data_IF_043699457201
#
_entry.id   IF_043699457201
#
_cell.length_a   1.000
_cell.length_b   1.000
_cell.length_c   1.000
_cell.angle_alpha   90.00
_cell.angle_beta   90.00
_cell.angle_gamma   90.00
#
_symmetry.space_group_name_H-M   'P 1'
#
loop_
_entity.id
_entity.type
_entity.pdbx_description
1 polymer ?
#
# COMPACT_ATOMS: atom_id res chain seq x y z
N UNK A 1 9.66 31.18 -13.77
CA UNK A 1 10.07 30.16 -13.08
C UNK A 1 11.40 30.02 -13.15
N UNK A 2 12.25 30.62 -12.81
CA UNK A 2 14.24 30.78 -13.02
C UNK A 2 14.25 30.85 -11.55
N UNK A 3 14.49 29.50 -10.72
CA UNK A 3 15.16 28.78 -9.86
C UNK A 3 15.57 27.40 -9.47
N UNK A 4 15.68 26.68 -10.44
CA UNK A 4 16.38 24.79 -10.56
C UNK A 4 17.74 25.03 -11.10
N UNK A 5 18.33 25.81 -11.55
CA UNK A 5 19.84 25.47 -12.49
C UNK A 5 20.31 24.97 -11.48
N UNK A 6 20.75 26.08 -9.99
CA UNK A 6 22.29 25.55 -9.29
C UNK A 6 22.27 24.37 -8.63
N UNK A 7 21.23 22.70 -8.60
CA UNK A 7 20.91 22.02 -7.61
C UNK A 7 21.95 20.99 -9.12
N UNK A 8 22.05 21.20 -9.63
CA UNK A 8 22.34 19.54 -10.65
C UNK A 8 23.73 20.00 -10.67
N UNK A 9 24.90 21.26 -10.44
CA UNK A 9 26.19 20.69 -10.43
C UNK A 9 26.53 20.42 -9.21
N UNK A 10 26.36 20.49 -8.01
CA UNK A 10 26.84 20.26 -6.88
C UNK A 10 26.67 18.57 -6.47
N UNK A 11 25.65 18.03 -7.33
CA UNK A 11 25.60 16.50 -7.00
C UNK A 11 26.32 15.47 -7.84
N UNK A 12 27.16 15.84 -9.00
CA UNK A 12 27.64 15.23 -9.87
C UNK A 12 29.54 14.92 -8.95
N UNK A 13 29.96 15.81 -8.25
CA UNK A 13 30.77 15.53 -7.58
C UNK A 13 31.28 14.85 -6.46
N UNK A 14 30.41 14.59 -5.84
CA UNK A 14 30.32 13.58 -4.41
C UNK A 14 30.30 12.19 -4.31
N UNK A 15 30.43 11.04 -5.68
CA UNK A 15 29.98 10.02 -5.58
C UNK A 15 31.14 9.20 -6.28
N UNK A 16 32.26 9.01 -5.23
CA UNK A 16 33.86 7.97 -5.20
C UNK A 16 33.18 7.05 -5.51
N UNK A 17 33.84 6.10 -6.64
CA UNK A 17 33.67 5.12 -6.08
C UNK A 17 34.77 4.27 -5.71
N UNK A 18 34.53 3.14 -5.26
CA UNK A 18 35.82 2.41 -4.58
C UNK A 18 35.78 0.81 -4.69
N UNK A 19 36.11 0.07 -5.43
CA UNK A 19 35.77 -1.58 -5.49
C UNK A 19 36.56 -1.79 -4.67
N UNK A 20 35.64 -3.39 -4.50
CA UNK A 20 37.10 -4.27 -3.66
C UNK A 20 36.26 -5.66 -3.29
N UNK A 21 37.11 -6.36 -3.77
CA UNK A 21 36.74 -7.70 -4.28
C UNK A 21 37.18 -9.13 -2.77
N UNK A 22 36.12 -9.86 -2.81
CA UNK A 22 36.70 -10.79 -2.14
C UNK A 22 36.75 -11.44 -0.97
N UNK A 23 36.24 -12.56 0.11
CA UNK A 23 36.38 -13.86 -0.19
C UNK A 23 35.65 -14.75 0.22
N UNK A 24 35.33 -16.01 -0.02
CA UNK A 24 34.43 -17.05 0.61
C UNK A 24 34.87 -17.38 2.20
N UNK A 25 34.08 -18.24 2.47
CA UNK A 25 34.40 -19.56 3.63
C UNK A 25 32.70 -20.02 4.03
N UNK A 26 32.86 -21.26 3.66
CA UNK A 26 31.72 -22.44 4.12
C UNK A 26 32.13 -22.92 5.53
N UNK A 27 31.35 -23.43 6.29
CA UNK A 27 31.18 -24.40 6.52
C UNK A 27 29.71 -24.99 7.91
N UNK A 28 29.03 -26.49 7.28
CA UNK A 28 28.00 -26.78 7.44
C UNK A 28 28.06 -27.76 9.32
N UNK A 29 26.57 -28.19 9.09
CA UNK A 29 25.94 -28.23 10.77
C UNK A 29 26.00 -29.49 11.63
N UNK A 30 25.70 -29.38 13.01
CA UNK A 30 25.88 -30.64 13.53
C UNK A 30 24.63 -30.90 14.28
N UNK A 31 23.58 -31.69 14.17
CA UNK A 31 22.38 -32.77 14.62
C UNK A 31 22.85 -32.82 16.21
N UNK A 32 22.06 -32.71 17.03
CA UNK A 32 21.79 -33.93 18.18
C UNK A 32 20.10 -33.68 18.96
N UNK A 33 19.31 -35.05 18.23
CA UNK A 33 18.43 -34.99 18.66
C UNK A 33 18.19 -35.95 20.19
N UNK A 34 17.78 -35.57 21.15
CA UNK A 34 17.28 -37.04 22.54
C UNK A 34 15.67 -36.98 22.51
N UNK A 35 15.49 -38.46 22.84
CA UNK A 35 14.51 -38.79 23.07
C UNK A 35 14.60 -39.10 24.68
N UNK A 36 13.55 -38.70 25.02
CA UNK A 36 12.94 -39.59 26.23
C UNK A 36 12.18 -40.82 26.80
N UNK A 37 12.55 -41.74 27.36
CA UNK A 37 11.56 -42.97 27.65
C UNK A 37 10.05 -42.99 28.30
N UNK A 38 9.37 -44.00 27.58
CA UNK A 38 7.94 -44.50 28.49
C UNK A 38 7.71 -45.38 29.52
N UNK A 39 6.97 -45.38 30.47
CA UNK A 39 6.93 -46.32 31.24
C UNK A 39 5.37 -46.55 31.17
N UNK A 40 4.72 -47.97 30.46
CA UNK A 40 3.47 -48.56 30.78
C UNK A 40 2.95 -48.90 32.34
N UNK A 41 1.96 -48.52 32.05
CA UNK A 41 0.81 -49.44 33.71
C UNK A 41 -0.59 -49.32 33.09
N UNK A 42 -1.25 -50.63 33.18
CA UNK A 42 -2.58 -51.04 32.61
C UNK A 42 -3.26 -50.79 33.83
N UNK A 43 -4.47 -50.35 34.05
CA UNK A 43 -5.65 -50.77 35.09
C UNK A 43 -7.43 -50.23 33.86
N UNK A 44 -8.32 -50.98 34.19
CA UNK A 44 -8.72 -51.00 33.74
C UNK A 44 -9.93 -50.23 32.95
N UNK A 45 -10.85 -50.41 31.90
CA UNK A 45 -11.88 -49.39 31.12
C UNK A 45 -12.98 -49.12 32.42
N UNK A 46 -13.30 -47.98 31.83
CA UNK A 46 -14.59 -46.96 31.78
C UNK A 46 -14.37 -45.69 31.05
N UNK A 47 -15.26 -46.15 29.75
CA UNK A 47 -15.68 -44.78 28.91
C UNK A 47 -14.51 -43.87 28.73
N UNK A 48 -13.60 -44.34 27.53
CA UNK A 48 -12.91 -43.04 27.13
C UNK A 48 -13.59 -41.62 27.13
N UNK A 49 -12.56 -40.53 27.50
CA UNK A 49 -13.59 -39.27 27.45
C UNK A 49 -13.84 -38.35 25.79
N UNK A 50 -13.54 -39.14 24.79
CA UNK A 50 -13.43 -39.22 23.30
C UNK A 50 -14.81 -39.26 23.26
N UNK A 51 -15.23 -40.52 23.66
CA UNK A 51 -16.85 -40.88 23.42
C UNK A 51 -17.78 -39.83 23.94
N UNK A 52 -17.21 -38.93 24.86
CA UNK A 52 -18.03 -38.04 25.16
C UNK A 52 -17.95 -36.89 25.26
N UNK A 53 -16.98 -36.35 24.01
CA UNK A 53 -16.69 -35.59 23.41
C UNK A 53 -17.34 -35.51 21.83
N UNK A 54 -17.45 -36.79 21.18
CA UNK A 54 -18.05 -36.56 20.07
C UNK A 54 -19.32 -37.00 19.41
N UNK A 55 -20.40 -36.53 20.54
CA UNK A 55 -21.77 -36.57 20.70
C UNK A 55 -21.99 -35.25 21.27
N UNK A 56 -22.44 -34.23 20.59
CA UNK A 56 -22.96 -33.03 20.94
C UNK A 56 -22.00 -31.81 21.04
N UNK A 57 -21.37 -31.26 19.99
CA UNK A 57 -21.39 -29.91 19.71
C UNK A 57 -20.99 -29.44 18.53
N UNK A 58 -22.49 -29.09 17.81
CA UNK A 58 -22.93 -27.91 16.47
C UNK A 58 -21.71 -27.07 17.37
N UNK A 59 -20.80 -26.85 16.59
CA UNK A 59 -20.31 -25.41 17.03
C UNK A 59 -20.92 -24.26 17.32
N UNK A 60 -20.73 -23.62 18.13
CA UNK A 60 -21.64 -22.48 18.64
C UNK A 60 -22.25 -21.70 17.66
N UNK A 61 -22.99 -20.82 17.37
CA UNK A 61 -23.21 -19.99 16.34
C UNK A 61 -22.17 -19.07 15.73
N UNK A 62 -21.36 -18.32 17.56
CA UNK A 62 -20.15 -17.54 17.40
C UNK A 62 -18.72 -18.32 17.05
N UNK A 63 -18.86 -19.30 16.99
CA UNK A 63 -17.60 -20.40 16.37
C UNK A 63 -17.96 -20.43 15.21
N UNK A 64 -18.82 -20.83 14.49
CA UNK A 64 -19.04 -20.68 13.12
C UNK A 64 -19.31 -19.32 12.45
N UNK A 65 -19.88 -18.23 13.15
CA UNK A 65 -19.07 -17.24 12.07
C UNK A 65 -17.72 -16.72 12.62
N UNK A 66 -16.88 -17.25 13.53
CA UNK A 66 -15.88 -16.92 13.33
C UNK A 66 -14.86 -17.49 12.80
N UNK A 67 -15.32 -19.03 12.38
CA UNK A 67 -14.28 -19.49 11.00
C UNK A 67 -15.12 -19.07 10.13
N UNK A 68 -16.35 -18.57 9.80
CA UNK A 68 -16.33 -17.83 8.44
C UNK A 68 -16.12 -16.64 8.10
N UNK A 69 -15.71 -15.51 9.51
CA UNK A 69 -15.11 -14.53 8.97
C UNK A 69 -13.35 -14.90 8.74
N UNK A 70 -12.76 -15.51 9.71
CA UNK A 70 -11.19 -15.83 9.71
C UNK A 70 -11.34 -16.46 8.40
N UNK A 71 -12.04 -17.49 7.81
CA UNK A 71 -11.80 -17.82 6.40
C UNK A 71 -12.19 -16.75 5.20
N UNK A 72 -12.89 -16.35 5.37
CA UNK A 72 -13.44 -14.49 4.07
C UNK A 72 -12.36 -13.70 4.31
N UNK A 73 -11.14 -13.57 5.79
CA UNK A 73 -10.22 -12.56 5.88
C UNK A 73 -9.11 -13.39 5.42
N UNK A 74 -9.13 -14.87 5.54
CA UNK A 74 -7.24 -15.08 4.98
C UNK A 74 -7.46 -15.28 3.59
N UNK A 75 -8.79 -15.22 2.73
CA UNK A 75 -8.74 -15.19 1.30
C UNK A 75 -8.55 -13.81 1.10
N UNK A 76 -9.26 -12.80 1.44
CA UNK A 76 -9.07 -12.10 0.99
C UNK A 76 -7.08 -11.29 1.49
N UNK A 77 -7.26 -11.77 2.57
CA UNK A 77 -5.56 -11.80 2.58
C UNK A 77 -4.69 -12.07 1.59
N UNK A 78 -4.82 -13.24 1.11
CA UNK A 78 -3.21 -13.94 -0.11
C UNK A 78 -4.10 -13.23 -1.19
N UNK A 79 -5.13 -12.55 -1.83
CA UNK A 79 -5.79 -11.85 -2.43
C UNK A 79 -4.79 -10.50 -2.59
N UNK A 80 -4.84 -10.33 -1.56
CA UNK A 80 -4.27 -9.04 -1.26
C UNK A 80 -3.04 -8.76 -1.18
N UNK A 81 -2.09 -10.21 -0.56
CA UNK A 81 -0.49 -10.12 -0.63
C UNK A 81 0.28 -11.00 -2.17
N UNK A 82 -0.91 -11.41 -2.88
CA UNK A 82 -0.45 -12.18 -4.37
C UNK A 82 -0.87 -10.91 -5.28
N UNK A 83 -0.83 -9.89 -4.88
CA UNK A 83 -1.18 -8.78 -5.60
C UNK A 83 -2.68 -8.99 -6.83
N UNK A 84 -3.42 -9.64 -6.42
CA UNK A 84 -4.68 -10.02 -7.18
C UNK A 84 -5.69 -8.99 -6.51
N UNK A 85 -5.87 -8.07 -5.57
CA UNK A 85 -6.09 -7.02 -4.92
C UNK A 85 -5.38 -5.41 -4.69
N UNK A 86 -6.59 -4.68 -4.96
CA UNK A 86 -5.55 -3.16 -5.18
C UNK A 86 -4.48 -3.18 -5.98
N UNK A 87 -3.73 -4.10 -5.95
CA UNK A 87 -2.18 -4.04 -6.64
C UNK A 87 -2.47 -3.40 -7.59
N UNK A 88 -2.07 -2.34 -8.87
CA UNK A 88 -1.61 -1.72 -9.65
C UNK A 88 -1.63 -2.84 -11.07
N UNK A 89 -1.12 -4.36 -9.88
CA UNK A 89 -1.24 -5.20 -10.84
C UNK A 89 -2.59 -5.91 -11.50
N UNK A 90 -3.25 -6.01 -10.41
CA UNK A 90 -4.46 -6.60 -11.12
C UNK A 90 -5.63 -5.68 -11.66
N UNK A 91 -4.95 -4.33 -12.00
CA UNK A 91 -5.60 -3.42 -13.04
C UNK A 91 -4.85 -3.36 -14.09
N UNK A 92 -3.48 -3.82 -14.40
CA UNK A 92 -2.62 -3.55 -15.43
C UNK A 92 -3.02 -5.11 -16.02
N UNK A 93 -3.01 -6.38 -15.21
CA UNK A 93 -3.04 -7.54 -15.90
C UNK A 93 -4.14 -7.84 -16.20
N UNK A 94 -5.13 -7.49 -16.05
CA UNK A 94 -6.59 -7.03 -17.16
C UNK A 94 -6.38 -7.17 -18.24
N UNK A 95 -5.89 -6.19 -18.16
CA UNK A 95 -5.55 -5.28 -19.73
C UNK A 95 -4.08 -5.55 -20.28
N UNK A 96 -3.17 -6.93 -20.33
CA UNK A 96 -2.13 -7.16 -20.98
C UNK A 96 -3.01 -8.43 -22.06
N UNK A 97 -3.97 -8.71 -22.06
CA UNK A 97 -4.64 -9.67 -22.30
C UNK A 97 -5.96 -9.23 -23.65
N UNK A 98 -5.99 -7.77 -24.16
CA UNK A 98 -6.68 -7.20 -25.09
C UNK A 98 -6.30 -6.60 -26.12
N UNK A 99 -4.75 -6.99 -26.47
CA UNK A 99 -4.17 -6.55 -27.93
C UNK A 99 -3.10 -7.63 -27.68
N UNK A 100 -3.62 -8.24 -29.22
CA UNK A 100 -2.53 -9.31 -29.47
C UNK A 100 -2.81 -10.70 -29.21
N UNK A 101 -3.37 -12.01 -30.33
CA UNK A 101 -3.43 -12.90 -30.18
C UNK A 101 -2.77 -13.88 -29.49
N UNK A 102 -1.67 -13.50 -28.88
CA UNK A 102 -0.58 -13.93 -27.62
C UNK A 102 -1.17 -13.77 -26.26
N UNK A 103 -1.40 -14.72 -25.92
CA UNK A 103 -1.53 -14.58 -24.18
C UNK A 103 -0.03 -14.63 -23.71
N UNK A 104 0.84 -14.01 -23.36
CA UNK A 104 1.85 -13.78 -22.79
C UNK A 104 1.17 -13.74 -21.05
N UNK A 105 0.83 -15.07 -20.44
CA UNK A 105 0.57 -14.77 -19.15
C UNK A 105 2.55 -14.58 -18.30
N UNK A 106 2.21 -13.36 -18.21
CA UNK A 106 3.51 -12.75 -17.63
C UNK A 106 3.51 -13.60 -16.18
N UNK A 107 4.31 -14.84 -15.95
CA UNK A 107 3.88 -15.20 -15.19
C UNK A 107 4.41 -14.34 -13.30
N UNK A 108 3.10 -14.22 -12.13
CA UNK A 108 2.83 -13.80 -11.27
C UNK A 108 4.58 -13.82 -10.65
N UNK A 109 5.30 -14.69 -10.73
CA UNK A 109 5.95 -14.74 -10.15
C UNK A 109 7.25 -13.76 -10.59
N UNK A 110 7.44 -13.45 -12.14
CA UNK A 110 8.50 -12.75 -13.05
C UNK A 110 8.74 -11.27 -12.47
N UNK A 111 7.60 -10.57 -11.97
CA UNK A 111 7.53 -9.04 -11.49
C UNK A 111 7.84 -9.37 -9.79
N UNK A 112 8.06 -10.30 -9.13
CA UNK A 112 8.15 -10.58 -8.04
C UNK A 112 9.75 -10.52 -7.78
N UNK A 113 9.78 -8.86 -7.50
CA UNK A 113 11.36 -8.58 -6.84
C UNK A 113 11.60 -9.35 -5.66
N UNK A 114 10.81 -10.49 -4.91
CA UNK A 114 11.06 -10.87 -3.66
C UNK A 114 11.99 -12.46 -4.46
N UNK A 115 11.55 -12.41 -5.37
CA UNK A 115 12.29 -13.90 -5.88
C UNK A 115 13.66 -13.69 -6.38
N UNK A 116 14.10 -12.59 -6.64
CA UNK A 116 15.43 -12.17 -6.39
C UNK A 116 16.68 -11.91 -5.37
N UNK A 117 18.02 -12.36 -4.99
CA UNK A 117 18.50 -12.24 -4.01
C UNK A 117 18.99 -10.66 -3.97
N UNK A 118 19.13 -10.31 -2.51
CA UNK A 118 19.97 -9.14 -2.80
C UNK A 118 20.95 -8.68 -3.10
N UNK A 119 21.06 -7.46 -3.74
CA UNK A 119 22.52 -6.97 -4.82
C UNK A 119 22.38 -5.48 -4.33
N UNK A 120 23.64 -4.73 -4.72
CA UNK A 120 23.88 -3.64 -5.10
C UNK A 120 23.37 -2.90 -6.03
N UNK A 121 22.97 -1.86 -6.14
CA UNK A 121 22.45 -1.26 -7.39
C UNK A 121 21.86 -0.30 -7.22
N UNK A 122 20.37 0.16 -8.35
CA UNK A 122 19.47 0.76 -7.97
C UNK A 122 18.40 0.90 -6.83
N UNK A 123 17.25 1.41 -6.21
CA UNK A 123 16.62 0.72 -5.30
C UNK A 123 15.11 0.00 -5.89
N UNK A 124 15.34 -1.03 -5.38
CA UNK A 124 14.02 -1.98 -6.13
C UNK A 124 12.06 -1.27 -5.71
N UNK A 125 11.43 -1.33 -6.93
CA UNK A 125 10.52 -0.16 -6.87
C UNK A 125 9.18 -1.12 -5.58
N UNK A 126 9.40 -2.29 -5.35
CA UNK A 126 9.10 -2.76 -4.20
C UNK A 126 9.72 -2.57 -2.91
N UNK A 127 10.81 -1.79 -2.45
CA UNK A 127 11.67 -1.39 -1.95
C UNK A 127 12.27 -2.78 -1.14
N UNK A 128 12.17 -3.82 -1.59
CA UNK A 128 13.24 -5.43 -0.95
C UNK A 128 14.29 -4.82 -0.67
N UNK A 129 15.34 -5.42 0.22
CA UNK A 129 16.18 -5.32 0.02
C UNK A 129 16.78 -3.96 -0.06
N UNK A 130 16.41 -2.75 0.49
CA UNK A 130 16.69 -1.92 1.26
C UNK A 130 17.37 -1.78 2.63
N UNK A 131 16.90 -2.71 3.08
CA UNK A 131 17.86 -3.09 4.40
C UNK A 131 18.11 -4.60 4.19
N UNK A 132 19.71 -4.82 4.18
CA UNK A 132 20.25 -6.10 3.35
C UNK A 132 20.54 -7.36 4.07
N UNK A 133 20.14 -7.02 5.27
CA UNK A 133 19.83 -7.80 6.77
C UNK A 133 18.65 -8.35 6.73
N UNK A 134 17.56 -7.05 6.56
CA UNK A 134 16.18 -7.33 6.74
C UNK A 134 15.40 -6.98 5.80
N UNK A 135 15.24 -7.98 4.58
CA UNK A 135 15.10 -7.44 3.34
C UNK A 135 13.59 -7.09 3.20
N UNK A 136 12.74 -7.69 4.20
CA UNK A 136 11.41 -7.12 4.21
C UNK A 136 10.93 -5.82 5.15
N UNK A 137 12.09 -4.86 5.45
CA UNK A 137 11.63 -3.89 6.14
C UNK A 137 11.48 -2.45 4.91
N UNK A 138 9.81 -2.03 5.26
CA UNK A 138 9.77 -0.57 4.37
C UNK A 138 9.29 -1.42 3.04
N UNK A 139 9.57 -3.11 3.47
CA UNK A 139 8.84 -3.39 1.45
C UNK A 139 7.22 -2.99 0.72
N UNK A 140 6.81 -3.14 0.15
CA UNK A 140 5.71 -3.06 -0.40
C UNK A 140 5.01 -4.94 0.23
N UNK A 141 3.41 -4.46 0.18
CA UNK A 141 2.87 -5.73 0.67
C UNK A 141 3.24 -6.31 2.22
N UNK A 142 3.82 -5.33 2.76
CA UNK A 142 4.06 -5.61 3.94
C UNK A 142 3.34 -5.41 5.15
N UNK A 143 3.19 -5.83 6.55
CA UNK A 143 1.76 -5.62 8.06
C UNK A 143 2.69 -4.12 8.14
N UNK A 144 1.90 -3.23 8.54
CA UNK A 144 2.16 -2.25 9.44
C UNK A 144 3.42 -2.04 11.06
N UNK A 145 4.10 -1.61 10.85
CA UNK A 145 4.37 -1.56 11.95
C UNK A 145 3.50 -0.72 13.30
N UNK A 146 3.33 -1.95 14.30
CA UNK A 146 2.71 -1.55 15.46
C UNK A 146 3.50 -0.72 16.81
N UNK A 147 2.97 0.70 17.28
CA UNK A 147 4.17 1.36 18.38
C UNK A 147 3.22 1.06 19.63
N UNK A 148 2.25 0.60 19.26
CA UNK A 148 1.24 -0.14 20.56
C UNK A 148 0.55 -1.40 20.11
N UNK A 149 0.01 -1.58 20.98
CA UNK A 149 -1.07 -2.97 21.08
C UNK A 149 -2.03 -2.65 20.17
N UNK A 150 -2.41 -3.64 19.34
CA UNK A 150 -4.16 -3.56 18.74
C UNK A 150 -5.02 -3.60 20.18
N UNK A 151 -6.40 -2.64 19.91
CA UNK A 151 -7.32 -2.57 20.83
C UNK A 151 -8.60 -3.13 19.83
N UNK A 152 -9.04 -4.05 19.91
CA UNK A 152 -10.11 -5.22 19.41
C UNK A 152 -11.37 -5.43 20.86
N UNK A 153 -12.68 -5.28 20.25
CA UNK A 153 -12.99 -6.02 21.47
C UNK A 153 -13.57 -7.19 21.72
N UNK A 154 -12.60 -8.03 21.34
CA UNK A 154 -12.43 -9.16 20.98
C UNK A 154 -10.97 -9.81 20.87
N UNK A 155 -10.02 -9.13 21.47
CA UNK A 155 -8.57 -8.73 21.88
C UNK A 155 -7.92 -9.05 19.99
N UNK A 156 -8.97 -9.76 19.25
CA UNK A 156 -8.57 -10.16 17.90
C UNK A 156 -8.63 -9.29 16.56
N UNK A 157 -10.02 -9.32 17.11
CA UNK A 157 -10.52 -8.57 15.01
C UNK A 157 -12.22 -8.01 15.08
N UNK A 158 -12.69 -7.82 16.17
CA UNK A 158 -13.84 -7.34 16.44
C UNK A 158 -13.77 -5.83 16.42
N UNK A 159 -13.88 -4.78 15.53
CA UNK A 159 -13.82 -3.10 16.26
C UNK A 159 -14.36 -3.01 16.87
N UNK A 160 -13.82 -1.90 17.56
CA UNK A 160 -13.72 -1.74 19.12
C UNK A 160 -15.36 -0.77 19.49
N UNK A 161 -15.76 -1.49 20.32
CA UNK A 161 -17.42 -0.69 20.39
C UNK A 161 -17.80 0.21 21.61
N UNK A 162 -17.10 -0.06 22.92
CA UNK A 162 -16.86 0.63 23.58
C UNK A 162 -15.45 1.37 24.55
N UNK A 163 -15.45 2.64 24.73
CA UNK A 163 -15.16 3.09 25.24
C UNK A 163 -14.27 3.27 26.56
N UNK A 164 -13.23 3.94 26.78
CA UNK A 164 -12.39 3.51 28.45
C UNK A 164 -13.10 3.58 29.10
N UNK A 165 -14.91 4.51 29.50
CA UNK A 165 -15.72 4.81 30.29
C UNK A 165 -16.54 3.46 30.75
N UNK A 166 -16.37 2.64 29.60
CA UNK A 166 -16.97 1.06 29.51
C UNK A 166 -18.62 1.52 28.62
N UNK A 167 -18.50 2.78 28.01
CA UNK A 167 -19.95 3.55 27.08
C UNK A 167 -19.38 3.14 26.05
N UNK A 168 -20.42 2.93 25.05
CA UNK A 168 -20.24 2.69 23.52
C UNK A 168 -19.76 3.77 23.33
N UNK A 169 -19.18 3.83 22.15
CA UNK A 169 -18.55 4.48 21.30
C UNK A 169 -19.81 5.32 20.52
N UNK A 170 -19.50 6.41 20.14
CA UNK A 170 -20.51 7.33 19.42
C UNK A 170 -20.17 7.05 17.89
N UNK A 171 -21.05 7.23 16.91
CA UNK A 171 -20.64 7.02 15.67
C UNK A 171 -19.88 7.90 15.12
N UNK A 172 -19.13 7.35 14.22
CA UNK A 172 -18.01 8.30 13.70
C UNK A 172 -18.77 9.99 13.31
N UNK A 173 -20.11 9.34 12.34
CA UNK A 173 -20.47 10.37 11.54
C UNK A 173 -21.56 11.71 12.66
N UNK A 174 -21.67 11.31 13.89
CA UNK A 174 -22.07 11.66 15.27
C UNK A 174 -20.71 12.71 15.30
N UNK A 175 -19.69 12.34 15.65
CA UNK A 175 -18.27 13.22 15.75
C UNK A 175 -18.31 14.43 15.03
N UNK A 176 -18.60 13.81 13.59
CA UNK A 176 -18.64 15.02 11.89
C UNK A 176 -19.52 16.02 12.78
N UNK A 177 -20.41 15.84 13.10
CA UNK A 177 -21.47 17.21 12.95
C UNK A 177 -21.96 17.30 14.49
N UNK A 178 -20.92 17.14 15.45
CA UNK A 178 -20.69 17.79 16.78
C UNK A 178 -19.60 18.30 16.89
N UNK A 179 -18.03 17.85 16.46
CA UNK A 179 -16.91 18.23 16.63
C UNK A 179 -16.74 19.20 15.02
N UNK A 180 -16.43 18.41 14.40
CA UNK A 180 -16.49 18.80 12.94
C UNK A 180 -17.44 20.06 12.38
N UNK A 181 -17.36 21.34 13.44
CA UNK A 181 -18.41 22.39 12.42
C UNK A 181 -17.84 22.77 10.88
N UNK A 182 -19.07 23.11 10.40
CA UNK A 182 -18.79 23.62 8.79
C UNK A 182 -18.20 24.82 9.01
N UNK A 183 -17.37 25.41 9.58
CA UNK A 183 -16.33 27.15 9.33
C UNK A 183 -15.05 26.38 9.04
N UNK A 184 -15.44 26.97 7.56
CA UNK A 184 -13.76 27.50 7.15
C UNK A 184 -13.27 28.68 7.04
N UNK A 185 -11.70 28.05 8.03
CA UNK A 185 -11.00 29.24 8.61
C UNK A 185 -9.78 29.70 7.22
N UNK A 186 -9.53 30.37 6.50
CA UNK A 186 -8.37 30.61 5.38
C UNK A 186 -7.29 30.52 6.61
N UNK A 187 -6.20 30.07 5.69
CA UNK A 187 -4.92 30.18 6.47
C UNK A 187 -4.00 31.57 5.21
N UNK A 188 -3.51 32.63 6.48
CA UNK A 188 -2.71 33.38 5.41
C UNK A 188 -0.82 32.61 5.21
N UNK A 189 -0.75 31.80 5.92
CA UNK A 189 0.98 31.43 6.16
C UNK A 189 0.81 30.36 5.21
N UNK A 190 -0.16 29.17 4.50
CA UNK A 190 0.18 28.14 4.26
C UNK A 190 -0.79 28.24 2.72
N UNK A 191 -0.27 27.91 1.67
CA UNK A 191 -1.01 27.50 0.30
C UNK A 191 -1.30 26.45 0.52
N UNK A 192 -2.25 26.34 -0.79
CA UNK A 192 -3.24 25.17 -0.93
C UNK A 192 -2.40 24.06 -1.42
N UNK A 193 -1.01 24.08 -1.61
CA UNK A 193 0.46 23.37 -2.11
C UNK A 193 0.62 22.98 -0.98
N UNK A 194 0.47 22.95 0.28
CA UNK A 194 0.75 22.39 1.24
C UNK A 194 -0.09 21.49 1.71
N UNK A 195 -1.31 21.74 1.58
CA UNK A 195 -2.04 20.27 1.38
C UNK A 195 -1.96 18.97 0.46
N UNK A 196 -1.90 19.76 -0.94
CA UNK A 196 -1.69 19.23 -1.93
C UNK A 196 -0.28 17.94 -2.09
N UNK A 197 0.65 18.35 -1.42
CA UNK A 197 2.36 17.98 -1.12
C UNK A 197 1.84 16.92 -0.28
N UNK A 198 1.04 17.23 0.96
CA UNK A 198 0.57 16.57 1.95
C UNK A 198 0.12 14.68 1.21
N UNK A 199 -1.01 15.25 0.72
CA UNK A 199 -1.55 13.92 -0.05
C UNK A 199 -0.32 13.71 -0.69
N UNK A 200 0.21 13.76 -1.53
CA UNK A 200 1.28 13.26 -3.04
C UNK A 200 2.44 12.78 -1.93
N UNK A 201 2.87 13.26 -0.75
CA UNK A 201 3.43 12.21 -0.17
C UNK A 201 2.90 11.03 0.79
N UNK A 202 1.69 11.08 0.92
CA UNK A 202 0.99 10.17 1.50
C UNK A 202 0.78 9.27 0.61
N UNK A 203 0.77 9.29 -0.72
CA UNK A 203 0.77 8.17 -1.61
C UNK A 203 1.74 7.31 -1.43
N UNK A 204 2.99 8.32 -1.54
CA UNK A 204 4.36 7.47 -1.62
C UNK A 204 4.89 6.71 -0.40
N UNK A 205 4.06 6.87 0.36
CA UNK A 205 4.44 5.60 1.66
C UNK A 205 3.59 4.91 2.21
N UNK A 206 2.12 5.08 2.50
CA UNK A 206 1.17 4.25 2.34
C UNK A 206 -0.11 3.96 1.93
N UNK A 207 -0.57 2.18 1.55
CA UNK A 207 -1.51 2.62 1.11
C UNK A 207 -1.76 1.15 1.55
N UNK A 208 -3.43 1.24 2.68
CA UNK A 208 -4.11 -0.25 2.91
C UNK A 208 -5.16 0.13 2.00
N UNK A 209 -5.09 -1.68 1.56
CA UNK A 209 -6.66 -1.90 0.59
C UNK A 209 -7.54 -2.21 1.39
N UNK A 210 -8.48 -2.37 0.98
CA UNK A 210 -10.35 -2.59 1.56
C UNK A 210 -10.14 -4.27 1.39
N UNK A 211 -10.63 -4.42 2.29
CA UNK A 211 -10.67 -6.33 1.85
C UNK A 211 -11.69 -6.88 1.02
N UNK A 212 -10.91 -8.18 0.54
CA UNK A 212 -12.63 -8.16 -0.75
C UNK A 212 -12.85 -9.09 -0.40
N UNK A 213 -14.67 -9.77 -0.72
CA UNK A 213 -15.07 -10.96 -1.08
C UNK A 213 -13.43 -12.18 -1.26
N UNK A 214 -14.24 -13.51 -1.27
CA UNK A 214 -13.83 -15.08 -1.93
C UNK A 214 -13.39 -15.02 -3.33
N UNK A 215 -13.98 -14.31 -4.16
CA UNK A 215 -14.31 -13.75 -5.34
C UNK A 215 -13.48 -12.90 -5.85
N UNK A 216 -12.78 -12.08 -4.87
CA UNK A 216 -11.90 -10.94 -5.22
C UNK A 216 -13.07 -10.07 -5.27
N UNK A 217 -14.23 -9.87 -5.45
CA UNK A 217 -15.11 -8.74 -5.93
C UNK A 217 -14.87 -7.85 -4.58
N UNK A 218 -15.63 -6.57 -4.82
CA UNK A 218 -15.44 -5.82 -3.68
C UNK A 218 -16.58 -6.01 -2.70
N UNK A 219 -16.73 -5.95 -1.47
CA UNK A 219 -17.52 -6.54 -0.48
C UNK A 219 -18.73 -4.96 -0.64
N UNK A 220 -19.59 -5.24 -0.74
CA UNK A 220 -21.26 -4.56 -0.92
C UNK A 220 -21.95 -4.56 0.50
N UNK A 221 -21.71 -3.33 0.83
CA UNK A 221 -22.24 -3.47 2.55
C UNK A 221 -23.54 -2.53 2.52
N UNK A 222 -24.46 -2.75 1.97
CA UNK A 222 -26.04 -1.71 1.47
C UNK A 222 -26.80 -1.56 2.64
N UNK A 223 -26.36 -2.81 3.43
CA UNK A 223 -27.14 -3.08 5.28
C UNK A 223 -26.26 -1.95 6.30
N UNK A 224 -27.18 -1.15 6.87
CA UNK A 224 -26.79 -0.69 8.17
C UNK A 224 -26.33 -1.72 9.34
N UNK A 225 -26.14 -2.90 8.97
CA UNK A 225 -25.71 -4.12 9.89
C UNK A 225 -24.38 -4.60 9.51
N UNK A 226 -23.46 -5.17 10.31
CA UNK A 226 -22.50 -5.95 10.31
C UNK A 226 -22.81 -7.60 10.16
N UNK A 227 -23.92 -8.01 10.48
CA UNK A 227 -24.53 -9.44 10.90
C UNK A 227 -24.26 -10.27 9.52
N UNK A 228 -24.62 -9.62 8.11
CA UNK A 228 -24.15 -9.93 6.77
C UNK A 228 -23.29 -10.37 6.85
N UNK A 229 -22.42 -9.35 6.81
CA UNK A 229 -20.85 -9.83 6.03
C UNK A 229 -19.67 -8.90 6.85
N UNK A 230 -19.24 -10.11 7.46
CA UNK A 230 -17.96 -9.61 8.61
C UNK A 230 -16.94 -8.19 7.98
N UNK A 231 -16.71 -8.44 6.67
CA UNK A 231 -16.35 -7.52 5.96
C UNK A 231 -16.72 -5.90 5.91
N UNK A 232 -18.11 -5.68 6.09
CA UNK A 232 -18.31 -4.50 6.33
C UNK A 232 -18.56 -3.93 8.08
N UNK A 233 -18.53 -2.55 7.90
CA UNK A 233 -18.66 -1.25 9.45
C UNK A 233 -19.23 -0.39 8.91
N UNK A 234 -20.56 -0.77 8.38
CA UNK A 234 -21.52 0.72 7.81
C UNK A 234 -21.60 1.91 9.45
N UNK A 235 -21.11 3.09 8.74
CA UNK A 235 -21.32 4.08 9.46
C UNK A 235 -22.59 4.52 9.83
N UNK A 236 -23.10 4.84 10.79
CA UNK A 236 -24.50 4.90 11.07
C UNK A 236 -24.67 6.11 11.26
N UNK A 237 -25.52 7.11 10.62
CA UNK A 237 -25.89 8.35 10.60
C UNK A 237 -26.89 8.51 11.79
N UNK A 238 -26.66 9.86 12.50
CA UNK A 238 -27.80 9.59 13.12
C UNK A 238 -29.27 10.48 12.84
N UNK A 239 -29.75 10.38 13.13
CA UNK A 239 -31.46 10.90 12.97
C UNK A 239 -31.92 12.07 12.45
N UNK A 240 -30.68 13.18 13.37
CA UNK A 240 -30.85 14.34 13.41
C UNK A 240 -29.35 14.99 12.48
N UNK A 241 -29.02 13.94 11.93
CA UNK A 241 -28.20 14.34 10.52
C UNK A 241 -27.94 15.47 9.65
N UNK A 242 -27.28 16.76 9.76
CA UNK A 242 -28.31 18.01 9.08
C UNK A 242 -28.17 17.98 7.52
N UNK A 243 -26.99 16.63 6.78
CA UNK A 243 -26.98 16.44 5.61
C UNK A 243 -27.57 15.14 5.02
N UNK A 244 -27.87 14.09 5.56
CA UNK A 244 -28.62 13.04 5.27
C UNK A 244 -30.02 12.96 5.99
N UNK A 245 -30.93 12.38 4.82
CA UNK A 245 -32.32 12.51 5.58
C UNK A 245 -32.13 11.10 6.52
N UNK A 246 -32.97 11.47 6.99
CA UNK A 246 -33.40 9.94 7.82
C UNK A 246 -33.16 8.65 7.60
N UNK A 247 -33.76 8.61 6.04
CA UNK A 247 -34.31 7.62 5.31
C UNK A 247 -32.94 6.81 5.36
N UNK A 248 -31.68 7.53 5.02
CA UNK A 248 -30.74 7.02 4.60
C UNK A 248 -30.11 5.57 5.79
N UNK A 249 -30.10 6.23 6.75
CA UNK A 249 -29.93 4.69 7.96
C UNK A 249 -27.84 4.78 7.88
N UNK A 250 -27.15 4.93 7.42
CA UNK A 250 -25.92 4.72 7.34
C UNK A 250 -25.01 4.70 6.07
N UNK A 251 -23.78 5.18 6.15
CA UNK A 251 -22.70 5.19 4.98
C UNK A 251 -22.05 3.62 4.71
N UNK A 252 -21.69 3.38 3.50
CA UNK A 252 -21.33 2.28 3.13
C UNK A 252 -20.06 2.44 3.56
N UNK A 253 -19.33 1.64 4.06
CA UNK A 253 -17.33 1.16 4.82
C UNK A 253 -17.66 -0.23 5.32
N UNK A 254 -16.07 -0.32 3.75
CA UNK A 254 -15.86 -1.65 4.32
C UNK A 254 -14.40 -1.29 4.79
N UNK A 255 -13.90 -2.39 5.62
CA UNK A 255 -13.06 -2.55 6.47
C UNK A 255 -11.53 -2.85 5.91
N UNK A 256 -10.24 -2.39 5.85
CA UNK A 256 -9.29 -2.53 5.39
C UNK A 256 -8.44 -4.05 5.12
N UNK A 257 -8.02 -4.73 4.73
CA UNK A 257 -7.78 -6.27 4.21
C UNK A 257 -6.79 -6.42 6.05
N UNK A 258 -6.89 -7.53 6.40
CA UNK A 258 -5.98 -8.24 7.14
C UNK A 258 -4.95 -8.65 5.84
N UNK A 259 -3.97 -8.07 6.48
CA UNK A 259 -2.43 -8.94 6.31
C UNK A 259 -1.90 -10.29 6.80
N UNK A 260 -2.38 -10.48 7.70
CA UNK A 260 -2.06 -12.02 8.23
C UNK A 260 -2.36 -13.04 7.87
N UNK A 261 -1.21 -13.99 7.18
CA UNK A 261 -1.49 -15.87 6.89
C UNK A 261 -2.10 -16.31 7.50
N UNK A 262 -1.78 -15.95 8.92
CA UNK A 262 -1.35 -17.24 9.99
C UNK A 262 -2.81 -16.60 11.38
N UNK A 263 -3.24 -17.58 12.19
CA UNK A 263 -3.87 -16.85 13.12
C UNK A 263 -3.37 -16.01 14.05
N UNK A 264 -4.13 -15.02 14.56
CA UNK A 264 -3.24 -13.96 15.78
C UNK A 264 -4.24 -12.71 15.56
N UNK A 265 -4.07 -11.88 16.33
CA UNK A 265 -4.91 -10.37 15.78
C UNK A 265 -4.84 -9.42 14.83
N UNK A 266 -5.97 -9.27 14.31
CA UNK A 266 -6.14 -8.78 12.83
C UNK A 266 -5.00 -7.78 12.51
N UNK A 267 -3.59 -7.52 11.55
CA UNK A 267 -2.76 -6.66 11.60
C UNK A 267 -3.33 -6.48 9.90
N UNK A 268 -3.02 -4.96 9.60
CA UNK A 268 -3.41 -4.00 8.52
C UNK A 268 -2.28 -3.89 7.86
N UNK A 269 -1.95 -4.29 6.16
CA UNK A 269 -1.16 -4.29 5.15
C UNK A 269 -0.90 -2.71 4.62
N UNK A 270 0.35 -2.68 4.21
CA UNK A 270 0.31 -1.73 3.16
C UNK A 270 0.70 -2.42 1.86
N UNK A 271 0.19 -2.28 0.54
CA UNK A 271 0.85 -2.79 -0.82
C UNK A 271 1.61 -1.47 -1.55
N UNK A 272 1.76 -0.66 -0.60
CA UNK A 272 3.31 0.29 -1.34
C UNK A 272 4.53 0.49 -0.60
N UNK A 273 5.90 0.78 -0.83
CA UNK A 273 6.59 0.74 -0.66
C UNK A 273 6.46 1.79 0.76
N UNK A 274 7.46 2.06 2.19
CA UNK A 274 6.99 2.87 2.86
C UNK A 274 8.06 3.80 3.06
N UNK A 275 9.24 3.63 2.04
CA UNK A 275 10.28 4.88 1.75
C UNK A 275 9.99 5.91 0.70
N UNK A 276 10.56 7.26 1.05
CA UNK A 276 10.15 8.14 0.10
C UNK A 276 11.11 7.63 -0.90
N UNK A 277 10.51 7.22 -1.72
CA UNK A 277 10.89 6.86 -3.00
C UNK A 277 10.33 7.27 -4.47
N UNK A 278 9.27 8.03 -4.36
CA UNK A 278 8.92 8.55 -5.58
C UNK A 278 7.57 7.19 -6.17
N UNK A 279 7.49 6.72 -5.30
CA UNK A 279 6.46 5.44 -5.93
C UNK A 279 4.79 5.92 -6.64
N UNK A 280 4.46 6.67 -5.97
CA UNK A 280 3.31 7.04 -6.45
C UNK A 280 3.61 7.85 -7.49
N UNK A 281 4.91 8.10 -8.60
CA UNK A 281 4.98 8.05 -10.00
C UNK A 281 5.44 6.93 -10.76
N UNK A 282 6.58 6.16 -9.75
CA UNK A 282 7.20 4.59 -10.45
C UNK A 282 6.45 3.67 -10.15
N UNK A 283 5.75 3.31 -9.50
CA UNK A 283 4.54 2.26 -8.56
C UNK A 283 5.38 1.40 -7.72
N UNK A 284 5.10 0.65 -7.10
CA UNK A 284 5.25 0.05 -6.20
C UNK A 284 5.86 -1.68 -6.05
N UNK A 285 5.72 -2.12 -7.99
CA UNK A 285 6.40 -3.13 -8.20
C UNK A 285 6.38 -3.17 -9.58
N UNK A 286 7.51 -4.00 -10.20
CA UNK A 286 8.31 -4.45 -11.09
C UNK A 286 7.63 -3.96 -12.53
N UNK A 287 5.94 -4.42 -12.06
CA UNK A 287 5.14 -5.02 -13.90
C UNK A 287 4.56 -3.53 -14.15
N UNK A 288 4.17 -3.03 -12.54
CA UNK A 288 3.87 -1.22 -12.56
C UNK A 288 4.99 -0.46 -13.38
N UNK A 289 5.84 -0.34 -12.72
CA UNK A 289 6.90 0.23 -13.49
C UNK A 289 7.29 0.03 -14.76
N UNK A 290 7.68 -1.07 -15.22
CA UNK A 290 7.34 -1.66 -16.71
C UNK A 290 6.49 -0.75 -17.73
N UNK A 291 5.12 -0.48 -16.83
CA UNK A 291 3.56 -0.58 -17.97
C UNK A 291 3.99 1.17 -18.28
N UNK A 292 4.75 1.86 -17.36
CA UNK A 292 4.82 3.31 -17.52
C UNK A 292 5.66 3.57 -17.85
N UNK A 293 7.19 2.99 -18.50
CA UNK A 293 7.98 3.50 -19.57
C UNK A 293 7.54 3.35 -20.69
N UNK A 294 8.43 4.42 -21.47
CA UNK A 294 8.25 4.33 -22.80
C UNK A 294 9.22 3.46 -23.29
N UNK A 295 10.27 3.20 -22.48
CA UNK A 295 11.01 1.87 -23.01
C UNK A 295 12.16 2.64 -24.05
N UNK A 296 11.74 4.59 -24.36
CA UNK A 296 12.69 5.22 -25.09
C UNK A 296 13.68 6.11 -24.30
N UNK A 297 14.88 6.02 -24.34
CA UNK A 297 15.66 6.95 -23.78
C UNK A 297 15.49 7.64 -22.50
N UNK A 298 15.33 6.44 -21.80
CA UNK A 298 14.79 6.00 -20.41
C UNK A 298 13.26 7.12 -20.14
N UNK A 299 12.48 7.61 -20.44
CA UNK A 299 11.16 8.33 -20.32
C UNK A 299 9.90 7.84 -19.82
N UNK A 300 9.63 8.40 -19.16
CA UNK A 300 8.01 7.48 -19.17
C UNK A 300 6.72 7.79 -20.29
N UNK A 301 5.58 7.07 -20.33
CA UNK A 301 5.21 7.54 -21.66
C UNK A 301 4.29 8.38 -21.39
N UNK A 302 3.35 9.17 -21.53
CA UNK A 302 2.89 10.72 -21.98
C UNK A 302 1.37 10.30 -22.69
N UNK A 303 0.26 11.41 -22.79
CA UNK A 303 -0.55 11.47 -23.70
C UNK A 303 -0.13 11.33 -24.66
N UNK A 304 -0.74 11.52 -26.14
CA UNK A 304 -0.11 11.65 -27.57
C UNK A 304 0.52 13.10 -27.78
N UNK A 305 0.11 14.32 -26.90
CA UNK A 305 0.59 15.43 -26.84
C UNK A 305 1.62 15.77 -26.06
N UNK A 306 2.19 14.76 -24.98
CA UNK A 306 3.05 14.67 -24.68
C UNK A 306 2.99 15.77 -23.25
N UNK A 307 1.71 16.01 -22.94
CA UNK A 307 1.56 16.79 -22.08
C UNK A 307 0.99 16.56 -20.73
N UNK A 308 0.33 15.31 -20.83
CA UNK A 308 -0.33 15.01 -19.65
C UNK A 308 0.17 13.20 -19.23
N UNK A 309 0.20 12.84 -18.10
CA UNK A 309 -0.26 11.42 -17.78
C UNK A 309 -1.16 10.71 -18.79
N UNK A 310 -0.45 9.38 -19.00
CA UNK A 310 -1.05 8.41 -20.11
C UNK A 310 -2.22 8.04 -19.84
N UNK A 311 -2.60 8.23 -20.78
CA UNK A 311 -4.26 7.25 -20.45
C UNK A 311 -4.36 6.39 -19.82
N UNK A 312 -5.54 5.63 -18.41
CA UNK A 312 -5.73 4.64 -18.08
C UNK A 312 -6.12 3.86 -19.25
N UNK A 313 -6.83 2.73 -19.44
CA UNK A 313 -7.68 2.13 -20.80
C UNK A 313 -9.12 1.71 -20.10
N UNK A 314 -8.62 1.89 -18.52
CA UNK A 314 -10.25 1.45 -17.91
C UNK A 314 -10.58 2.83 -16.94
N UNK A 315 -11.98 3.16 -16.80
CA UNK A 315 -12.30 4.26 -16.06
C UNK A 315 -12.06 3.84 -14.66
N UNK A 316 -11.26 2.85 -14.17
CA UNK A 316 -11.20 3.18 -12.79
C UNK A 316 -11.49 3.51 -11.45
N UNK A 317 -10.89 4.71 -11.00
CA UNK A 317 -11.81 5.70 -9.72
C UNK A 317 -12.48 6.68 -10.51
N UNK A 318 -11.85 7.15 -11.84
CA UNK A 318 -12.61 8.49 -12.32
C UNK A 318 -13.72 8.36 -12.44
N UNK A 319 -14.95 8.77 -12.47
CA UNK A 319 -16.28 8.88 -12.96
C UNK A 319 -16.86 10.15 -13.78
N UNK A 320 -16.20 9.57 -14.87
CA UNK A 320 -16.48 10.23 -16.37
C UNK A 320 -16.48 9.39 -17.13
N UNK A 321 -18.01 9.30 -18.56
CA UNK A 321 -17.92 8.53 -19.00
C UNK A 321 -17.48 9.35 -20.41
N UNK A 322 -16.77 10.42 -20.14
CA UNK A 322 -16.44 11.24 -21.51
C UNK A 322 -14.90 11.73 -21.67
N UNK A 323 -14.54 11.52 -20.27
CA UNK A 323 -12.87 12.02 -19.96
C UNK A 323 -12.07 10.66 -19.42
N UNK A 324 -11.32 9.95 -20.07
CA UNK A 324 -10.44 8.34 -19.63
C UNK A 324 -9.63 9.11 -18.95
N UNK A 325 -9.16 8.54 -17.46
CA UNK A 325 -8.36 8.43 -16.52
C UNK A 325 -7.44 8.49 -16.96
N UNK A 326 -6.43 9.03 -16.12
CA UNK A 326 -5.21 8.77 -15.91
C UNK A 326 -4.43 7.36 -15.08
N UNK A 327 -3.08 7.01 -15.79
CA UNK A 327 -2.19 6.06 -15.22
C UNK A 327 -1.27 6.67 -14.61
N UNK A 328 -0.98 6.20 -13.71
CA UNK A 328 0.47 6.60 -12.76
C UNK A 328 0.85 5.33 -11.68
N UNK A 329 2.11 5.49 -11.28
CA UNK A 329 2.89 4.67 -10.14
C UNK A 329 1.87 4.23 -8.76
N UNK A 330 0.57 5.23 -8.24
CA UNK A 330 -0.16 4.35 -7.67
C UNK A 330 -1.79 5.49 -8.22
N UNK A 331 -2.89 4.09 -8.14
CA UNK A 331 -4.29 3.79 -8.69
C UNK A 331 -5.01 5.56 -8.29
N UNK A 332 -4.38 6.45 -7.20
CA UNK A 332 -5.76 7.47 -6.63
C UNK A 332 -5.50 8.58 -7.53
N UNK A 333 -4.35 8.36 -8.35
CA UNK A 333 -4.20 9.54 -9.03
C UNK A 333 -5.22 10.68 -10.03
N UNK A 334 -6.30 9.57 -10.03
CA UNK A 334 -7.66 10.49 -10.22
C UNK A 334 -8.61 10.74 -9.11
N UNK A 335 -7.71 10.88 -7.93
CA UNK A 335 -8.95 11.06 -6.50
C UNK A 335 -9.32 12.52 -6.80
N UNK A 336 -8.92 13.75 -7.16
CA UNK A 336 -8.95 15.07 -7.38
C UNK A 336 -8.12 15.73 -8.64
N UNK A 337 -8.29 16.94 -8.64
CA UNK A 337 -7.79 17.24 -10.49
C UNK A 337 -6.12 17.77 -9.77
N UNK A 338 -6.18 18.45 -8.45
CA UNK A 338 -4.72 19.03 -8.12
C UNK A 338 -3.69 17.69 -7.82
N UNK A 339 -4.26 16.81 -7.30
CA UNK A 339 -3.21 16.16 -7.26
C UNK A 339 -3.24 14.93 -8.39
N UNK A 340 -3.72 14.87 -9.47
CA UNK A 340 -3.47 14.59 -10.86
C UNK A 340 -2.27 15.42 -11.21
N UNK A 341 -2.58 16.79 -10.88
CA UNK A 341 -1.43 17.95 -11.75
C UNK A 341 -0.24 18.13 -11.27
N UNK A 342 -0.50 17.16 -9.86
CA UNK A 342 1.23 17.13 -9.27
C UNK A 342 1.91 16.33 -9.73
N UNK A 343 0.92 14.78 -9.90
CA UNK A 343 1.61 13.91 -10.80
C UNK A 343 2.05 14.24 -12.18
N UNK A 344 1.21 14.78 -12.42
CA UNK A 344 1.63 14.79 -14.06
C UNK A 344 3.41 15.82 -14.42
N UNK A 345 3.19 16.86 -13.21
CA UNK A 345 4.37 17.89 -12.87
C UNK A 345 5.85 17.09 -12.76
N UNK A 346 5.51 16.03 -11.79
CA UNK A 346 6.87 14.70 -11.67
C UNK A 346 6.82 14.27 -12.86
N UNK A 347 5.49 13.41 -13.51
CA UNK A 347 6.08 12.72 -15.11
C UNK A 347 7.14 13.70 -16.24
N UNK A 348 6.61 14.61 -16.13
CA UNK A 348 7.31 15.83 -16.91
C UNK A 348 8.47 16.24 -16.63
N UNK A 349 8.58 16.44 -15.38
CA UNK A 349 9.92 16.25 -14.44
C UNK A 349 10.94 15.27 -14.83
N UNK A 350 10.38 14.46 -14.69
CA UNK A 350 11.40 13.00 -15.03
C UNK A 350 11.83 12.90 -16.32
N UNK A 351 10.93 13.19 -17.54
CA UNK A 351 11.15 12.97 -18.93
C UNK A 351 12.35 14.34 -19.68
N UNK A 352 12.07 15.48 -18.65
CA UNK A 352 12.88 16.59 -18.40
C UNK A 352 13.82 16.14 -18.50
N UNK A 353 14.60 15.70 -17.24
CA UNK A 353 15.90 14.97 -16.79
C UNK A 353 16.58 14.29 -17.93
N UNK A 354 15.35 13.05 -18.33
CA UNK A 354 16.13 11.92 -18.33
C UNK A 354 16.54 12.62 -20.12
N UNK A 355 15.92 13.65 -20.56
CA UNK A 355 16.45 14.06 -22.20
C UNK A 355 17.79 14.75 -21.88
N UNK A 356 17.83 15.59 -20.67
CA UNK A 356 19.16 16.59 -20.82
C UNK A 356 20.20 15.49 -20.02
N UNK A 357 20.07 14.58 -19.28
CA UNK A 357 20.86 13.40 -19.20
C UNK A 357 21.72 12.62 -20.60
N UNK A 358 20.49 12.27 -21.33
CA UNK A 358 20.81 11.68 -23.00
C UNK A 358 21.85 12.71 -23.54
N UNK A 359 21.73 14.69 -23.57
CA UNK A 359 22.23 15.12 -23.93
C UNK A 359 23.44 14.88 -22.86
N UNK A 360 23.80 14.69 -22.24
CA UNK A 360 24.97 15.18 -21.61
C UNK A 360 25.89 13.93 -21.74
N UNK A 361 25.32 12.22 -21.50
CA UNK A 361 25.36 10.76 -21.58
C UNK A 361 25.14 9.91 -22.91
N UNK A 362 25.64 10.97 -24.26
CA UNK A 362 25.05 9.97 -24.98
C UNK A 362 25.13 8.65 -25.63
N UNK A 363 25.92 8.01 -24.73
CA UNK A 363 26.13 6.49 -24.85
C UNK A 363 25.60 5.46 -23.89
N UNK A 364 24.30 6.40 -22.86
CA UNK A 364 23.51 5.50 -21.97
C UNK A 364 22.41 5.23 -22.55
N UNK A 365 22.10 3.57 -21.90
CA UNK A 365 20.98 2.90 -22.65
C UNK A 365 19.90 3.56 -22.47
N UNK A 366 18.47 2.95 -22.60
CA UNK A 366 17.27 3.06 -21.71
C UNK A 366 17.05 2.48 -20.13
N UNK A 367 17.97 2.19 -19.67
CA UNK A 367 17.52 1.71 -18.58
C UNK A 367 18.65 2.14 -17.56
N UNK A 368 19.72 2.68 -17.60
CA UNK A 368 20.76 3.43 -17.19
C UNK A 368 20.09 4.70 -17.26
N UNK A 369 19.60 5.49 -17.97
CA UNK A 369 18.93 7.02 -18.12
C UNK A 369 17.47 6.67 -17.18
N UNK A 370 16.89 5.98 -17.29
CA UNK A 370 15.44 6.03 -16.60
C UNK A 370 15.84 5.96 -15.06
N UNK A 371 16.98 4.88 -14.61
CA UNK A 371 17.19 4.78 -13.37
C UNK A 371 18.10 5.64 -12.86
N UNK A 372 18.67 6.50 -13.23
CA UNK A 372 19.65 7.97 -12.77
C UNK A 372 18.76 8.52 -12.73
N UNK A 373 17.87 8.77 -13.72
CA UNK A 373 16.66 9.72 -13.83
C UNK A 373 15.79 9.42 -11.85
N UNK A 374 15.34 8.92 -12.48
CA UNK A 374 14.50 7.94 -10.82
C UNK A 374 15.29 8.08 -10.22
N UNK A 375 16.59 8.27 -9.99
CA UNK A 375 17.48 8.17 -8.46
C UNK A 375 17.53 9.84 -8.00
N UNK A 376 17.97 10.75 -9.30
CA UNK A 376 17.41 12.36 -9.31
C UNK A 376 16.38 12.44 -8.53
N UNK A 377 15.06 12.52 -8.94
CA UNK A 377 13.74 12.43 -8.54
C UNK A 377 13.24 11.94 -7.13
N UNK A 378 14.04 10.70 -6.81
CA UNK A 378 13.82 10.59 -4.90
C UNK A 378 14.82 11.30 -4.74
N UNK A 379 15.78 11.90 -5.07
CA UNK A 379 16.35 12.86 -4.03
C UNK A 379 16.12 14.27 -4.14
N UNK A 380 14.66 14.74 -5.05
CA UNK A 380 14.31 15.82 -5.42
C UNK A 380 13.27 15.89 -4.01
N UNK A 381 12.19 14.66 -4.07
CA UNK A 381 11.11 14.28 -2.98
C UNK A 381 11.77 14.32 -1.88
N UNK A 382 13.13 14.05 -1.39
CA UNK A 382 13.71 13.63 0.15
C UNK A 382 13.77 15.26 0.62
N UNK A 383 14.47 15.64 -0.43
CA UNK A 383 15.04 17.74 -0.09
C UNK A 383 13.76 18.03 0.21
N UNK A 384 12.85 18.23 -0.55
CA UNK A 384 11.33 18.88 -0.46
C UNK A 384 10.63 18.59 0.65
N UNK A 385 10.57 17.24 0.93
CA UNK A 385 9.77 16.48 2.48
C UNK A 385 10.67 16.97 3.35
N UNK A 386 11.89 16.23 3.72
CA UNK A 386 12.85 16.50 4.81
C UNK A 386 13.08 18.52 5.11
N UNK A 387 12.77 18.89 3.74
CA UNK A 387 13.97 20.14 4.23
C UNK A 387 12.59 21.25 3.96
N UNK A 388 11.79 21.46 3.25
CA UNK A 388 10.83 22.50 2.95
C UNK A 388 9.17 21.74 3.53
N UNK A 389 8.93 20.63 4.07
CA UNK A 389 7.51 19.77 4.11
C UNK A 389 7.32 19.92 5.14
N UNK A 390 7.85 19.18 6.17
CA UNK A 390 7.68 18.47 7.19
C UNK A 390 8.29 19.26 8.32
N UNK A 391 9.05 20.36 7.97
CA UNK A 391 9.53 21.55 9.65
C UNK A 391 8.07 22.49 9.69
N UNK A 392 7.23 22.85 8.33
CA UNK A 392 6.03 23.32 8.20
C UNK A 392 5.17 22.48 8.73
N UNK A 393 4.55 21.56 8.89
CA UNK A 393 3.62 20.52 8.96
C UNK A 393 3.98 20.45 11.01
N UNK A 394 4.97 19.72 11.56
CA UNK A 394 5.54 19.43 12.64
C UNK A 394 5.92 20.86 13.67
N UNK A 395 6.36 21.89 13.00
CA UNK A 395 7.15 23.22 13.44
C UNK A 395 8.45 23.26 14.01
N UNK A 396 8.72 23.98 14.07
CA UNK A 396 10.16 24.42 14.50
C UNK A 396 10.67 23.54 15.88
N UNK A 397 9.70 23.25 16.71
CA UNK A 397 10.33 22.70 18.24
C UNK A 397 10.28 21.27 17.80
N UNK A 398 10.00 20.50 17.33
CA UNK A 398 10.10 19.27 16.59
C UNK A 398 11.35 19.04 15.35
N UNK A 399 12.20 19.99 15.30
CA UNK A 399 12.95 19.98 13.92
C UNK A 399 14.35 20.76 14.39
N UNK A 400 14.28 20.86 15.33
CA UNK A 400 15.73 21.20 15.72
C UNK A 400 16.21 20.86 16.94
N UNK A 401 16.65 19.53 16.07
CA UNK A 401 17.45 18.41 17.12
C UNK A 401 19.14 18.15 16.05
#
# INVERSE_FOLDING_TARGET
MAAFGPILVVFVALCGISIGQGDENRLHPHHAERELPSPHGRYPMRGSPQTLHGRNREPTETAKKLDLGSRKSLEATRHALDGKVGSDRAFLIAHMTDDDEDVVEVPTDSCDERNFPCALGHRRYSGWCNNMQNPRFGASHSLYQRLLPPAYDDDVNSPRSVGVSGRLLPSPRKITTTVFGLASHESNERTIWMMQWGQFLDHDISRTPNSVETDGSFPKCPDCSTTANPLCLPIIIPANDPHFPPSRGCMNFVRSSNGRLSLGRREQISIISAYIDASQVYGSDDCVASSLRAEDDGLLKTSDDGKMLPKSPDNGFCRSDSIDCFLAGDIRVNENIALTSVQTLWLLEHNRIATELKGINPSWDDETLYQETRKIIIAMHQHINYKEYIPKVIGPDLTDE
#
